data_IF_133390513150
#
_entry.id   IF_133390513150
#
_cell.length_a   1.000
_cell.length_b   1.000
_cell.length_c   1.000
_cell.angle_alpha   90.00
_cell.angle_beta   90.00
_cell.angle_gamma   90.00
#
_symmetry.space_group_name_H-M   'P 1'
#
loop_
_entity.id
_entity.type
_entity.pdbx_description
1 polymer ?
#
# COMPACT_ATOMS: atom_id res chain seq x y z
N UNK A 1 9.35 5.77 -11.37
CA UNK A 1 10.93 5.45 -11.85
C UNK A 1 11.50 5.87 -12.84
N UNK A 2 11.71 6.87 -12.96
CA UNK A 2 12.25 7.38 -14.37
C UNK A 2 13.68 7.38 -14.74
N UNK A 3 14.40 6.89 -13.78
CA UNK A 3 15.98 7.41 -13.60
C UNK A 3 16.98 5.35 -13.32
N UNK A 4 15.80 4.27 -13.61
CA UNK A 4 16.44 2.98 -12.98
C UNK A 4 16.26 3.02 -11.29
N UNK A 5 16.73 4.18 -10.65
CA UNK A 5 17.15 4.32 -9.08
C UNK A 5 16.14 3.94 -8.70
N UNK A 6 15.75 3.06 -7.88
CA UNK A 6 14.50 2.03 -6.78
C UNK A 6 15.00 1.33 -5.98
N UNK A 7 14.38 1.05 -5.37
CA UNK A 7 14.91 -0.55 -4.79
C UNK A 7 13.94 -0.20 -3.00
N UNK A 8 14.41 -0.99 -2.38
CA UNK A 8 13.69 -0.98 -0.68
C UNK A 8 14.09 0.14 0.11
N UNK A 9 12.78 0.46 0.83
CA UNK A 9 13.29 2.12 1.92
C UNK A 9 13.56 1.50 2.99
N UNK A 10 14.21 1.94 3.80
CA UNK A 10 15.23 1.57 5.00
C UNK A 10 15.16 0.05 5.08
N UNK A 11 14.89 -0.57 6.02
CA UNK A 11 14.78 -1.89 6.18
C UNK A 11 14.19 -3.32 5.19
N UNK A 12 13.38 -2.35 4.64
CA UNK A 12 12.51 -3.04 3.96
C UNK A 12 11.37 -4.15 3.97
N UNK A 13 11.91 -4.08 5.55
CA UNK A 13 10.53 -5.26 6.11
C UNK A 13 9.57 -4.81 7.05
N UNK A 14 9.39 -2.99 7.12
CA UNK A 14 8.12 -2.46 7.85
C UNK A 14 7.02 -2.70 6.36
N UNK A 15 6.01 -2.80 7.26
CA UNK A 15 4.24 -3.40 6.40
C UNK A 15 4.20 -2.13 5.39
N UNK A 16 3.39 -2.16 4.52
CA UNK A 16 2.96 -0.58 3.41
C UNK A 16 1.02 -1.22 3.72
N UNK A 17 0.50 -0.88 3.68
CA UNK A 17 -0.46 -0.36 3.56
C UNK A 17 -0.80 -0.06 2.48
N UNK A 18 -2.04 -0.81 1.72
CA UNK A 18 -1.92 -0.19 0.31
C UNK A 18 -3.41 -0.44 -0.14
N UNK A 19 -4.37 0.54 -1.20
CA UNK A 19 -5.24 -0.15 -1.31
C UNK A 19 -5.28 0.41 -3.30
N UNK A 20 -6.14 -0.14 -3.98
CA UNK A 20 -6.31 0.07 -5.17
C UNK A 20 -7.46 1.28 -5.19
N UNK A 21 -7.48 2.18 -6.18
CA UNK A 21 -7.77 3.79 -6.26
C UNK A 21 -9.68 2.84 -6.51
N UNK A 22 -9.44 2.16 -7.16
CA UNK A 22 -11.53 1.54 -7.35
C UNK A 22 -12.11 1.18 -6.08
N UNK A 23 -10.99 0.51 -5.19
CA UNK A 23 -11.51 -0.54 -4.07
C UNK A 23 -12.00 0.57 -3.00
N UNK A 24 -10.75 2.06 -2.23
CA UNK A 24 -11.00 2.94 -1.93
C UNK A 24 -12.31 3.53 -1.79
N UNK A 25 -12.74 4.35 -3.20
CA UNK A 25 -13.58 4.37 -3.71
C UNK A 25 -14.94 4.05 -3.39
N UNK A 26 -15.27 2.10 -3.76
CA UNK A 26 -16.28 1.36 -3.45
C UNK A 26 -16.11 1.54 -1.88
N UNK A 27 -15.32 1.29 -1.26
CA UNK A 27 -15.38 1.06 0.31
C UNK A 27 -15.94 2.50 1.08
N UNK A 28 -15.61 3.58 0.67
CA UNK A 28 -16.56 5.41 0.92
C UNK A 28 -18.02 4.71 0.74
N UNK A 29 -17.82 4.14 -0.65
CA UNK A 29 -19.69 4.46 -1.22
C UNK A 29 -20.21 3.53 -0.47
N UNK A 30 -19.81 2.04 -0.16
CA UNK A 30 -20.32 1.14 0.80
C UNK A 30 -20.13 1.55 2.22
N UNK A 31 -19.82 2.40 2.66
CA UNK A 31 -19.74 2.63 4.53
C UNK A 31 -20.89 3.89 4.31
N UNK A 32 -20.64 4.84 3.34
CA UNK A 32 -21.73 5.69 3.15
C UNK A 32 -23.27 4.91 2.86
N UNK A 33 -23.21 4.02 2.31
CA UNK A 33 -24.65 3.46 2.31
C UNK A 33 -25.11 2.23 3.09
N UNK A 34 -24.32 1.89 4.49
CA UNK A 34 -24.64 1.09 5.02
C UNK A 34 -24.31 1.81 6.34
N UNK A 35 -25.83 1.76 6.60
CA UNK A 35 -26.60 2.68 8.11
C UNK A 35 -25.90 2.09 9.56
N UNK A 36 -25.61 0.98 9.25
CA UNK A 36 -25.01 0.54 10.51
C UNK A 36 -23.62 0.66 10.41
N UNK A 37 -22.97 1.49 9.49
CA UNK A 37 -21.18 1.53 9.84
C UNK A 37 -21.23 2.65 10.34
N UNK A 38 -20.37 2.56 11.68
CA UNK A 38 -19.99 3.73 12.46
C UNK A 38 -18.38 3.49 13.42
N UNK A 39 -17.83 4.65 13.68
CA UNK A 39 -16.74 4.66 13.96
C UNK A 39 -15.66 4.23 12.50
N UNK A 40 -14.24 4.22 13.21
CA UNK A 40 -13.49 3.92 12.16
C UNK A 40 -13.02 2.98 11.63
N UNK A 41 -12.98 2.78 10.28
CA UNK A 41 -12.50 1.61 9.38
C UNK A 41 -11.30 2.12 8.68
N UNK A 42 -10.69 1.11 8.65
CA UNK A 42 -9.25 0.97 7.81
C UNK A 42 -9.82 1.04 6.13
N UNK A 43 -9.20 1.30 5.52
CA UNK A 43 -9.55 1.15 3.91
C UNK A 43 -8.03 0.90 3.08
N UNK A 44 -7.58 -0.15 3.68
CA UNK A 44 -6.39 -1.14 2.76
C UNK A 44 -7.07 -2.22 2.53
N UNK A 45 -6.03 -2.77 1.81
CA UNK A 45 -6.22 -4.47 1.12
C UNK A 45 -5.75 -5.40 1.98
N UNK A 46 -6.91 -6.52 1.98
CA UNK A 46 -6.93 -7.55 3.35
C UNK A 46 -5.58 -7.70 3.25
N UNK A 47 -4.66 -7.96 2.25
CA UNK A 47 -2.73 -8.87 2.45
C UNK A 47 -1.97 -7.88 2.27
N UNK A 48 -1.93 -7.49 3.55
CA UNK A 48 -0.48 -6.00 3.80
C UNK A 48 0.83 -6.82 3.09
N UNK A 49 1.44 -6.26 2.84
CA UNK A 49 2.95 -6.75 2.18
C UNK A 49 3.83 -5.83 2.91
N UNK A 50 5.26 -6.53 3.08
CA UNK A 50 6.31 -5.73 3.44
C UNK A 50 6.75 -5.33 2.07
N UNK A 51 7.49 -3.60 2.42
CA UNK A 51 7.82 -2.96 1.33
C UNK A 51 8.63 -3.38 0.42
N UNK A 52 9.78 -4.39 1.14
CA UNK A 52 10.46 -4.74 -0.17
C UNK A 52 9.64 -6.07 -1.28
N UNK A 53 8.45 -6.52 -0.55
CA UNK A 53 7.43 -6.98 -1.47
C UNK A 53 6.82 -6.23 -2.32
N UNK A 54 6.75 -5.21 -1.80
CA UNK A 54 5.99 -4.11 -2.46
C UNK A 54 6.56 -4.07 -3.44
N UNK A 55 7.80 -3.40 -3.32
CA UNK A 55 8.94 -2.85 -4.27
C UNK A 55 9.36 -3.64 -5.38
N UNK A 56 9.39 -4.80 -4.76
CA UNK A 56 9.72 -6.31 -5.86
C UNK A 56 8.87 -6.41 -6.89
N UNK A 57 7.58 -6.83 -6.51
CA UNK A 57 6.13 -6.59 -6.89
C UNK A 57 5.91 -5.25 -8.52
N UNK A 58 6.03 -4.09 -7.62
CA UNK A 58 5.63 -3.08 -8.57
C UNK A 58 7.39 -3.07 -9.69
N UNK A 59 8.32 -3.46 -9.34
CA UNK A 59 9.86 -3.53 -10.16
C UNK A 59 9.20 -4.69 -11.18
N UNK A 60 8.71 -5.89 -11.00
CA UNK A 60 8.57 -6.86 -12.00
C UNK A 60 7.01 -6.48 -13.09
N UNK A 61 6.08 -5.83 -12.43
CA UNK A 61 5.36 -5.56 -13.23
C UNK A 61 5.19 -4.11 -14.03
N UNK A 62 6.06 -3.46 -13.58
CA UNK A 62 6.39 -2.14 -14.49
C UNK A 62 7.95 -2.45 -15.22
N UNK A 63 8.04 -4.41 -15.14
CA UNK A 63 9.78 -4.29 -16.10
C UNK A 63 10.72 -2.96 -15.96
N UNK A 64 10.75 -2.94 -14.70
CA UNK A 64 11.97 -2.07 -14.23
C UNK A 64 12.58 -2.78 -13.05
N UNK A 65 13.64 -2.74 -12.68
CA UNK A 65 14.92 -3.60 -11.53
C UNK A 65 14.43 -2.11 -10.68
N UNK A 66 14.33 -2.89 -9.33
CA UNK A 66 14.76 -1.85 -8.11
C UNK A 66 15.17 -2.44 -7.12
N UNK A 67 16.43 -2.44 -7.18
CA UNK A 67 17.72 -3.46 -6.11
C UNK A 67 18.56 -2.14 -5.56
N UNK A 68 18.51 -1.01 -5.89
CA UNK A 68 19.11 0.24 -4.57
C UNK A 68 18.35 0.47 -3.68
N UNK A 69 18.58 0.60 -2.77
CA UNK A 69 17.89 0.80 -1.34
C UNK A 69 17.70 1.82 -0.92
N UNK A 70 16.30 3.14 -0.37
CA UNK A 70 17.25 4.06 -0.21
C UNK A 70 17.47 3.93 1.48
N UNK A 71 18.83 4.25 1.46
CA UNK A 71 19.32 4.41 3.53
C UNK A 71 18.15 5.09 4.26
N UNK A 72 17.73 5.27 5.26
CA UNK A 72 17.12 5.87 6.46
C UNK A 72 17.59 7.12 6.42
N UNK A 73 18.91 7.37 7.02
CA UNK A 73 18.80 8.80 6.73
C UNK A 73 19.00 9.43 5.42
N UNK A 74 19.01 8.90 4.34
CA UNK A 74 18.94 10.02 2.79
C UNK A 74 17.27 10.15 3.21
N UNK A 75 16.34 9.37 3.25
CA UNK A 75 14.87 9.70 3.91
C UNK A 75 14.68 10.50 4.40
N UNK A 76 15.53 10.45 5.75
CA UNK A 76 15.23 11.50 6.74
C UNK A 76 15.42 12.75 6.53
N UNK A 77 16.63 12.89 5.85
CA UNK A 77 16.81 14.01 5.38
C UNK A 77 16.08 14.90 4.51
N UNK A 78 15.53 13.89 3.32
CA UNK A 78 14.75 14.35 2.64
C UNK A 78 13.54 14.30 2.50
N UNK A 79 12.41 13.58 3.70
CA UNK A 79 11.69 14.23 4.10
C UNK A 79 11.15 14.50 5.63
N UNK A 80 12.22 14.70 6.02
CA UNK A 80 12.36 15.17 7.82
C UNK A 80 11.19 14.08 8.68
N UNK A 81 10.25 14.57 9.35
CA UNK A 81 9.64 13.97 10.43
C UNK A 81 8.80 12.71 9.61
N UNK A 82 8.18 13.31 8.74
CA UNK A 82 7.26 12.52 7.27
C UNK A 82 7.96 11.32 7.05
N UNK A 83 9.46 10.97 7.27
CA UNK A 83 10.21 9.88 6.95
C UNK A 83 9.90 8.39 7.73
N UNK A 84 9.15 9.02 8.85
CA UNK A 84 8.27 8.15 9.85
C UNK A 84 7.38 7.41 9.18
N UNK A 85 6.64 7.79 8.33
CA UNK A 85 5.59 7.12 7.60
C UNK A 85 5.86 5.69 7.11
N UNK A 86 7.12 6.27 6.11
CA UNK A 86 7.63 5.66 5.10
C UNK A 86 8.86 4.19 6.12
N UNK A 87 9.30 4.55 6.97
CA UNK A 87 10.57 3.62 7.64
C UNK A 87 9.83 3.29 8.88
N UNK A 88 8.66 3.41 9.50
CA UNK A 88 8.05 2.71 10.19
C UNK A 88 6.92 1.65 9.85
N UNK A 89 6.16 2.16 8.54
CA UNK A 89 5.33 1.31 8.47
C UNK A 89 4.25 0.71 9.15
N UNK A 90 2.77 0.66 8.75
CA UNK A 90 1.23 0.50 9.96
C UNK A 90 0.43 -0.85 8.89
N UNK A 91 0.74 -1.95 10.11
CA UNK A 91 -0.16 -2.99 9.38
C UNK A 91 -1.26 -2.81 9.63
N UNK A 92 -2.45 -1.64 8.90
CA UNK A 92 -3.82 -1.46 9.25
C UNK A 92 -4.45 -2.93 8.44
N UNK A 93 -5.02 -3.44 9.27
CA UNK A 93 -5.81 -4.49 8.33
C UNK A 93 -7.36 -4.12 8.25
N UNK A 94 -7.80 -4.51 7.17
CA UNK A 94 -9.14 -3.87 6.83
C UNK A 94 -10.59 -4.86 7.82
N UNK A 95 -10.32 -5.28 8.80
CA UNK A 95 -11.11 -6.18 9.75
C UNK A 95 -12.69 -6.06 10.01
N UNK A 96 -12.71 -4.69 10.59
CA UNK A 96 -14.57 -4.44 10.20
C UNK A 96 -15.05 -3.64 8.96
N UNK A 97 -14.04 -3.65 8.36
CA UNK A 97 -14.89 -3.48 6.64
C UNK A 97 -14.78 -5.08 6.20
N UNK A 98 -14.47 -5.64 6.12
CA UNK A 98 -14.51 -7.07 5.88
C UNK A 98 -15.36 -7.91 6.71
N UNK A 99 -15.78 -7.79 8.37
CA UNK A 99 -16.95 -8.06 8.66
C UNK A 99 -18.25 -7.10 8.53
N UNK A 100 -18.20 -6.33 8.04
CA UNK A 100 -19.05 -5.24 7.26
C UNK A 100 -19.51 -5.85 6.01
N UNK A 101 -19.40 -6.52 5.76
CA UNK A 101 -19.42 -7.17 4.22
C UNK A 101 -18.62 -7.00 2.98
N UNK A 102 -17.71 -5.95 2.99
CA UNK A 102 -17.17 -5.02 1.91
C UNK A 102 -16.65 -6.02 1.27
N UNK A 103 -16.48 -6.18 -0.19
CA UNK A 103 -15.66 -7.06 -1.01
C UNK A 103 -14.84 -6.22 -2.23
N UNK A 104 -13.40 -6.64 -1.89
CA UNK A 104 -12.34 -5.58 -2.61
C UNK A 104 -12.18 -6.37 -4.10
N UNK A 105 -12.33 -5.42 -4.85
CA UNK A 105 -12.16 -6.16 -6.45
C UNK A 105 -10.82 -6.06 -6.78
N UNK A 106 -9.63 -5.61 -5.79
CA UNK A 106 -8.18 -5.73 -6.15
C UNK A 106 -7.44 -6.22 -4.30
N UNK A 107 -8.10 -7.63 -3.86
CA UNK A 107 -7.40 -7.86 -2.86
C UNK A 107 -6.12 -8.36 -3.07
N UNK A 108 -5.75 -8.63 -4.15
CA UNK A 108 -3.63 -9.03 -4.20
C UNK A 108 -3.15 -7.66 -5.07
N UNK A 109 -1.95 -7.54 -4.69
CA UNK A 109 -1.08 -6.13 -5.00
C UNK A 109 -0.47 -6.56 -6.93
N UNK A 110 -0.37 -7.29 -6.81
CA UNK A 110 0.30 -7.47 -8.47
C UNK A 110 -1.13 -7.79 -9.50
N UNK A 111 -2.12 -8.05 -9.03
CA UNK A 111 -3.05 -7.54 -9.64
C UNK A 111 -3.56 -6.06 -10.16
N UNK A 112 -3.74 -5.64 -9.05
CA UNK A 112 -3.82 -3.95 -8.19
C UNK A 112 -2.88 -3.46 -9.23
N UNK A 113 -1.30 -3.54 -9.19
CA UNK A 113 -0.71 -3.03 -10.11
C UNK A 113 -0.60 -3.36 -11.61
N UNK A 114 -1.00 -4.63 -12.17
CA UNK A 114 -1.43 -4.35 -13.25
C UNK A 114 -2.77 -3.80 -13.72
N UNK A 115 -3.48 -3.88 -13.08
CA UNK A 115 -4.30 -3.04 -13.27
C UNK A 115 -4.56 -1.47 -13.84
N UNK A 116 -3.43 -1.00 -13.57
CA UNK A 116 -3.10 0.08 -12.88
C UNK A 116 -2.14 0.65 -14.73
N UNK A 117 -1.78 -0.08 -15.45
CA UNK A 117 -0.92 -0.19 -16.49
C UNK A 117 -1.69 -0.19 -17.69
N UNK A 118 -3.50 -1.20 -17.48
CA UNK A 118 -4.00 -1.51 -18.71
C UNK A 118 -4.34 -0.19 -19.33
#
# INVERSE_FOLDING_TARGET
VRFFVGGPLGSGRQAVPWIHLADEVAAIRFLLENESAAGAYNLTAPQPVTQAAFTRTAARVLRRPAIVPAPAFALKLALGEKAALVLEGQRAVPRRLLEAGFAFRFPDLEAALRDLLA
#
